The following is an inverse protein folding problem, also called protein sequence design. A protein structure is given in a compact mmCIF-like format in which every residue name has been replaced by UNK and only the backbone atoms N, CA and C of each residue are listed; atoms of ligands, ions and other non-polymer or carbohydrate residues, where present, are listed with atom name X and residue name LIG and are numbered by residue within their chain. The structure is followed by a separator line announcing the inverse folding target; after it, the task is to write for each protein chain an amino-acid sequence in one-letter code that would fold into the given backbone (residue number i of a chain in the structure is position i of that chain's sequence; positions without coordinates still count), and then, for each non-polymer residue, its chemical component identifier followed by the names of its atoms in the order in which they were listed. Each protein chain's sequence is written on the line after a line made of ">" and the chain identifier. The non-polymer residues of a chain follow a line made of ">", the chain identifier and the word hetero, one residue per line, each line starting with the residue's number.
data_IF_654028125209
#
_entry.id   IF_654028125209
#
_cell.length_a   1.000
_cell.length_b   1.000
_cell.length_c   1.000
_cell.angle_alpha   90.00
_cell.angle_beta   90.00
_cell.angle_gamma   90.00
#
_symmetry.space_group_name_H-M   'P 1'
#
loop_
_entity.id
_entity.type
_entity.pdbx_description
1 polymer ?
#
# COMPACT_ATOMS: atom_id res chain seq x y z
N UNK A 1 -18.84 3.70 1.32
CA UNK A 1 -17.87 3.50 0.45
C UNK A 1 -18.39 3.15 -1.06
N UNK A 2 -17.89 3.15 -2.49
CA UNK A 2 -17.99 2.29 -2.85
C UNK A 2 -17.20 0.75 -2.93
N UNK A 3 -17.78 -0.40 -2.78
CA UNK A 3 -16.97 -1.12 -2.83
C UNK A 3 -15.68 -1.79 -4.00
N UNK A 4 -14.38 -2.17 -3.80
CA UNK A 4 -13.36 -2.36 -4.65
C UNK A 4 -14.64 -3.50 -5.80
N UNK A 5 -14.68 -3.06 -6.98
CA UNK A 5 -15.72 -3.97 -8.30
C UNK A 5 -14.33 -4.32 -9.01
N UNK A 6 -13.69 -5.52 -9.25
CA UNK A 6 -12.62 -5.72 -10.83
C UNK A 6 -13.61 -5.79 -11.50
N UNK A 7 -13.39 -5.12 -12.60
CA UNK A 7 -13.61 -5.62 -13.84
C UNK A 7 -13.15 -6.06 -14.38
N UNK A 8 -13.87 -6.75 -15.62
CA UNK A 8 -13.38 -8.38 -16.80
C UNK A 8 -12.24 -7.50 -17.33
N UNK A 9 -10.90 -8.04 -17.46
CA UNK A 9 -9.71 -7.55 -17.69
C UNK A 9 -9.07 -6.91 -17.13
N UNK A 10 -7.89 -6.78 -17.64
CA UNK A 10 -6.47 -6.03 -16.48
C UNK A 10 -6.93 -4.82 -16.29
N UNK A 11 -6.79 -4.67 -14.68
CA UNK A 11 -6.51 -3.80 -13.91
C UNK A 11 -5.26 -3.33 -13.92
N UNK A 12 -4.97 -1.89 -14.12
CA UNK A 12 -3.68 -0.99 -13.90
C UNK A 12 -3.87 -0.31 -12.14
N UNK A 13 -2.79 -0.66 -11.18
CA UNK A 13 -2.80 -0.02 -10.23
C UNK A 13 -1.42 0.78 -10.23
N UNK A 14 -1.89 2.29 -9.70
CA UNK A 14 -0.86 3.42 -10.16
C UNK A 14 -0.26 3.19 -8.81
N UNK A 15 1.26 3.60 -8.87
CA UNK A 15 1.87 3.57 -7.26
C UNK A 15 2.04 5.01 -7.14
N UNK A 16 1.54 5.29 -6.03
CA UNK A 16 2.37 6.73 -4.97
C UNK A 16 2.87 6.60 -3.83
N UNK A 17 4.65 6.71 -4.10
CA UNK A 17 4.87 6.67 -2.53
C UNK A 17 5.38 7.64 -1.89
N UNK A 18 4.80 7.90 -0.82
CA UNK A 18 4.22 9.37 0.19
C UNK A 18 5.91 9.31 0.75
N UNK A 19 7.48 8.89 0.24
CA UNK A 19 8.49 8.94 1.07
C UNK A 19 9.39 10.23 1.21
N UNK A 20 10.23 10.86 1.91
CA UNK A 20 10.76 12.23 1.66
C UNK A 20 11.49 12.33 0.37
N UNK A 21 12.06 11.24 -0.03
CA UNK A 21 13.09 10.81 -1.20
C UNK A 21 11.85 10.96 -2.27
N UNK A 22 10.77 11.41 -2.60
CA UNK A 22 9.99 11.10 -3.38
C UNK A 22 9.25 12.22 -4.01
N UNK A 23 9.66 13.46 -3.40
CA UNK A 23 9.32 14.65 -3.87
C UNK A 23 10.01 15.50 -3.28
N UNK A 24 11.30 15.64 -3.34
CA UNK A 24 12.71 16.37 -2.12
C UNK A 24 12.61 17.92 -2.48
N UNK A 25 11.53 18.47 -3.53
CA UNK A 25 11.74 20.04 -3.53
C UNK A 25 10.78 20.81 -2.86
N UNK A 26 10.25 20.61 -1.81
CA UNK A 26 9.24 21.31 -1.04
C UNK A 26 8.66 21.35 0.29
N UNK A 27 9.65 19.99 0.99
CA UNK A 27 8.66 20.35 2.37
C UNK A 27 7.56 19.25 2.65
N UNK A 28 7.09 18.81 3.64
CA UNK A 28 5.98 17.67 3.77
C UNK A 28 4.59 18.48 2.88
N UNK A 29 3.96 19.85 3.56
CA UNK A 29 2.92 19.62 2.72
C UNK A 29 2.81 19.58 1.31
N UNK A 30 4.13 20.62 0.41
CA UNK A 30 4.29 19.96 -1.10
C UNK A 30 4.57 18.73 -0.96
N UNK A 31 5.27 17.67 -0.79
CA UNK A 31 5.25 16.35 -0.70
C UNK A 31 3.85 15.88 -0.98
N UNK A 32 2.79 16.11 0.10
CA UNK A 32 1.60 16.20 -0.49
C UNK A 32 0.42 16.21 -1.35
N UNK A 33 0.82 17.66 -1.63
CA UNK A 33 0.47 17.84 -2.64
C UNK A 33 0.71 17.63 -3.97
N UNK A 34 1.96 17.48 -4.08
CA UNK A 34 2.55 16.46 -5.45
C UNK A 34 2.29 15.10 -5.45
N UNK A 35 1.92 14.48 -4.00
CA UNK A 35 1.41 12.90 -4.60
C UNK A 35 0.39 12.48 -4.83
N UNK A 36 -0.57 14.09 -4.00
CA UNK A 36 -2.43 13.97 -4.64
C UNK A 36 -2.18 14.30 -6.42
N UNK A 37 -1.69 15.11 -6.75
CA UNK A 37 -1.75 15.74 -7.76
C UNK A 37 -1.05 14.23 -8.81
N UNK A 38 -0.18 13.58 -8.47
CA UNK A 38 0.17 12.52 -8.99
C UNK A 38 -0.56 11.40 -9.05
N UNK A 39 -1.56 11.16 -8.31
CA UNK A 39 -2.55 10.47 -7.98
C UNK A 39 -3.58 10.49 -9.44
N UNK A 40 -4.17 11.60 -9.10
CA UNK A 40 -4.96 12.58 -9.83
C UNK A 40 -5.02 12.00 -11.05
N UNK A 41 -3.64 12.41 -11.46
CA UNK A 41 -3.26 12.13 -13.26
C UNK A 41 -3.07 10.69 -13.63
N UNK A 42 -2.40 9.68 -12.54
CA UNK A 42 -2.55 8.59 -12.56
C UNK A 42 -3.96 7.82 -13.22
N UNK A 43 -4.88 8.38 -12.31
CA UNK A 43 -6.20 7.78 -12.44
C UNK A 43 -7.03 8.66 -13.70
N UNK A 44 -6.11 9.65 -14.47
CA UNK A 44 -6.66 10.14 -15.23
C UNK A 44 -6.25 9.79 -16.89
N UNK A 45 -5.10 9.20 -16.40
CA UNK A 45 -4.14 8.41 -17.46
C UNK A 45 -4.73 7.05 -17.50
N UNK A 46 -5.39 6.66 -16.46
CA UNK A 46 -6.26 5.47 -16.50
C UNK A 46 -6.15 4.54 -15.85
N UNK A 47 -5.29 4.55 -14.55
CA UNK A 47 -5.34 3.47 -13.44
C UNK A 47 -6.76 3.16 -12.72
N UNK A 48 -6.79 2.63 -12.24
CA UNK A 48 -7.79 1.66 -11.75
C UNK A 48 -8.25 2.17 -10.31
N UNK A 49 -6.26 1.79 -10.09
CA UNK A 49 -6.43 1.51 -7.91
C UNK A 49 -5.59 2.72 -8.34
N UNK A 50 -5.04 3.21 -7.07
CA UNK A 50 -4.00 4.09 -6.55
C UNK A 50 -3.41 3.20 -5.64
N UNK A 51 -2.06 3.21 -5.22
CA UNK A 51 -1.25 2.44 -3.86
C UNK A 51 -0.95 3.05 -3.66
N UNK A 52 -1.21 3.45 -2.12
CA UNK A 52 -0.29 4.91 -1.38
C UNK A 52 0.15 4.08 -0.75
N UNK A 53 1.77 4.51 -0.69
CA UNK A 53 2.76 3.74 0.65
C UNK A 53 3.44 4.85 1.08
N UNK A 54 3.45 4.76 2.48
CA UNK A 54 4.34 5.89 3.67
C UNK A 54 5.79 5.30 3.95
N UNK A 55 5.51 4.19 3.41
CA UNK A 55 7.69 3.09 3.94
C UNK A 55 7.93 2.60 2.70
N UNK A 56 8.86 3.12 2.68
CA UNK A 56 10.18 2.26 1.73
C UNK A 56 10.07 0.84 1.84
N UNK A 57 10.10 -0.27 1.12
CA UNK A 57 10.09 -1.28 1.42
C UNK A 57 11.36 -2.09 0.09
N UNK A 58 12.29 -0.72 -0.11
CA UNK A 58 13.80 -1.05 -0.69
C UNK A 58 14.61 -1.92 0.41
N UNK A 59 15.35 -2.70 -0.29
CA UNK A 59 16.82 -2.98 0.94
C UNK A 59 17.70 -1.33 1.25
N UNK A 60 17.47 -1.50 2.83
CA UNK A 60 18.33 -0.64 3.53
C UNK A 60 17.51 0.94 3.44
N UNK A 61 16.22 0.45 3.36
CA UNK A 61 15.44 1.71 3.73
C UNK A 61 15.05 1.51 5.49
N UNK A 62 15.15 2.52 6.35
CA UNK A 62 14.77 2.60 7.65
C UNK A 62 13.29 2.02 7.76
N UNK A 63 13.02 1.31 8.47
CA UNK A 63 11.10 1.28 9.35
C UNK A 63 10.99 2.42 9.93
N UNK A 64 9.75 3.53 9.60
CA UNK A 64 9.23 4.56 9.94
C UNK A 64 8.20 3.72 11.26
N UNK A 65 7.86 4.43 12.21
CA UNK A 65 6.64 4.27 13.31
C UNK A 65 5.35 4.38 12.64
N UNK A 66 4.46 3.76 12.87
CA UNK A 66 3.09 3.76 12.06
C UNK A 66 2.20 5.26 12.56
N UNK A 67 2.98 6.50 13.48
CA UNK A 67 2.41 7.25 13.51
C UNK A 67 2.92 8.58 12.24
N UNK A 68 4.39 8.05 11.81
CA UNK A 68 5.04 8.85 10.96
C UNK A 68 4.26 8.21 9.37
N UNK A 69 4.05 6.94 9.17
CA UNK A 69 3.69 6.27 7.91
C UNK A 69 1.98 6.98 7.83
N UNK A 70 1.38 7.18 9.13
CA UNK A 70 0.05 7.62 9.14
C UNK A 70 -0.15 8.90 8.58
N UNK A 71 1.00 9.50 9.44
CA UNK A 71 1.02 11.33 8.68
C UNK A 71 0.90 11.24 7.34
N UNK A 72 2.06 10.45 6.70
CA UNK A 72 2.39 10.75 5.59
C UNK A 72 1.09 10.18 4.24
N UNK A 73 0.23 9.21 4.54
CA UNK A 73 -0.66 8.45 3.79
C UNK A 73 -1.89 8.63 4.15
N UNK A 74 -2.29 9.07 5.39
CA UNK A 74 -4.23 10.03 5.29
C UNK A 74 -4.02 11.26 4.71
N UNK A 75 -3.39 12.01 4.50
CA UNK A 75 -3.67 12.83 3.60
C UNK A 75 -4.00 12.78 2.23
N UNK A 76 -3.45 12.23 1.71
CA UNK A 76 -2.96 11.81 0.19
C UNK A 76 -4.45 10.66 -0.14
N UNK A 77 -4.56 9.73 0.96
CA UNK A 77 -5.54 9.03 1.01
C UNK A 77 -7.02 9.66 0.92
N UNK A 78 -7.09 10.54 1.99
CA UNK A 78 -8.80 11.25 1.91
C UNK A 78 -8.65 12.19 0.59
N UNK A 79 -8.05 13.08 -0.20
CA UNK A 79 -8.02 13.53 -0.60
C UNK A 79 -8.42 12.69 -2.28
N UNK A 80 -7.61 11.84 -2.17
CA UNK A 80 -8.27 11.03 -3.36
C UNK A 80 -8.98 10.57 -3.70
N UNK A 81 -9.73 9.68 -2.28
CA UNK A 81 -11.56 8.86 -2.20
C UNK A 81 -11.95 10.01 -2.25
N UNK A 82 -12.22 11.38 -1.62
CA UNK A 82 -12.70 12.40 -1.70
C UNK A 82 -13.44 12.37 -3.32
N UNK A 83 -12.10 12.82 -4.06
CA UNK A 83 -12.55 12.75 -5.40
C UNK A 83 -12.71 11.49 -6.38
N UNK A 84 -13.29 10.55 -5.83
CA UNK A 84 -13.77 9.09 -5.98
C UNK A 84 -13.30 8.28 -6.72
N UNK A 85 -11.77 8.68 -6.18
CA UNK A 85 -10.36 7.67 -7.03
C UNK A 85 -10.30 6.21 -5.74
N UNK A 86 -10.29 5.02 -6.54
CA UNK A 86 -10.21 4.18 -5.62
C UNK A 86 -8.74 3.94 -5.01
N UNK A 87 -8.69 3.71 -3.62
CA UNK A 87 -7.09 3.65 -3.35
C UNK A 87 -6.82 2.56 -2.22
N UNK A 88 -5.67 1.47 -2.76
CA UNK A 88 -4.78 0.60 -2.00
C UNK A 88 -4.53 1.42 -0.77
N UNK A 89 -4.05 0.91 0.09
CA UNK A 89 -2.53 0.82 1.06
C UNK A 89 -2.02 0.05 0.91
N UNK A 90 -0.69 0.34 0.83
CA UNK A 90 0.57 -0.33 0.68
C UNK A 90 0.87 -0.49 2.24
N UNK A 91 0.78 -1.20 3.32
CA UNK A 91 1.05 -1.02 4.51
C UNK A 91 1.02 -2.72 5.29
N UNK A 92 1.82 -2.81 5.90
CA UNK A 92 1.66 -4.07 7.18
C UNK A 92 1.56 -3.80 8.65
N UNK A 93 1.54 -2.62 8.80
CA UNK A 93 1.09 -2.00 10.39
C UNK A 93 -0.07 -2.24 10.45
N UNK A 94 -0.72 -2.90 11.89
CA UNK A 94 -2.37 -2.97 11.76
C UNK A 94 -2.69 -1.27 11.94
N UNK A 95 -2.19 -0.17 12.81
CA UNK A 95 -2.63 0.95 13.26
C UNK A 95 -2.99 1.63 11.92
N UNK A 96 -1.91 1.57 10.60
CA UNK A 96 -1.88 2.05 9.17
C UNK A 96 -3.19 1.68 8.84
N UNK A 97 -3.29 0.08 8.30
CA UNK A 97 -4.70 -0.59 7.93
C UNK A 97 -5.90 0.33 8.20
N UNK A 98 -5.93 0.75 9.93
CA UNK A 98 -7.53 0.78 10.27
C UNK A 98 -7.40 2.17 10.17
N UNK A 99 -6.38 3.34 10.25
CA UNK A 99 -6.31 4.52 9.72
C UNK A 99 -6.75 4.87 8.47
N UNK A 100 -6.24 4.17 7.42
CA UNK A 100 -6.37 4.31 5.77
C UNK A 100 -7.78 4.02 5.60
N UNK A 101 -8.33 3.05 6.04
CA UNK A 101 -9.60 2.56 5.78
C UNK A 101 -10.20 3.54 6.37
N UNK A 102 -10.69 3.70 7.37
CA UNK A 102 -11.08 4.80 7.56
C UNK A 102 -11.30 6.14 7.14
N UNK A 103 -9.68 6.30 6.43
CA UNK A 103 -9.54 7.53 5.81
C UNK A 103 -10.02 7.33 4.16
N UNK A 104 -11.08 6.60 3.79
CA UNK A 104 -11.30 6.53 2.13
C UNK A 104 -10.73 4.85 1.44
N UNK A 105 -9.15 4.60 2.21
CA UNK A 105 -8.72 3.36 1.07
C UNK A 105 -10.00 2.17 1.63
N UNK A 106 -10.21 1.83 0.12
CA UNK A 106 -11.05 0.54 -0.08
C UNK A 106 -10.10 -0.71 -0.51
N UNK A 107 -8.73 -0.85 0.28
CA UNK A 107 -7.76 -2.15 -0.41
C UNK A 107 -6.87 -1.99 0.30
N UNK A 108 -6.60 -2.95 1.22
CA UNK A 108 -4.77 -3.18 1.88
C UNK A 108 -4.19 -3.93 1.00
N UNK A 109 -2.87 -3.82 0.31
CA UNK A 109 -1.83 -4.23 0.06
C UNK A 109 -0.49 -4.97 0.92
N UNK A 110 -0.58 -6.15 1.15
CA UNK A 110 0.10 -6.34 2.73
C UNK A 110 1.29 -7.19 2.22
N UNK A 111 2.57 -6.57 1.98
CA UNK A 111 3.83 -7.34 1.55
C UNK A 111 4.03 -8.67 2.96
N UNK A 112 3.67 -8.58 4.26
CA UNK A 112 4.13 -9.57 4.75
C UNK A 112 2.54 -10.47 5.26
N UNK A 113 1.76 -10.47 3.78
CA UNK A 113 0.43 -11.41 4.11
C UNK A 113 -0.19 -11.08 5.43
N UNK A 114 -0.44 -10.30 6.00
CA UNK A 114 -0.90 -9.93 7.82
C UNK A 114 -0.55 -10.88 8.60
N UNK A 115 0.94 -10.97 8.58
CA UNK A 115 1.48 -12.46 9.26
C UNK A 115 2.04 -11.07 10.50
N UNK A 116 2.11 -10.04 10.34
CA UNK A 116 2.61 -9.48 11.53
C UNK A 116 1.34 -9.08 12.66
N UNK A 117 2.12 -9.10 13.84
CA UNK A 117 0.79 -8.87 15.19
C UNK A 117 -0.27 -8.19 15.20
N UNK A 118 -1.36 -8.41 15.41
CA UNK A 118 -2.08 -7.59 14.81
C UNK A 118 -3.04 -7.28 13.33
N UNK A 119 -2.08 -7.43 12.50
CA UNK A 119 -2.32 -7.27 11.04
C UNK A 119 -3.95 -8.00 10.87
N UNK A 120 -3.58 -9.28 10.90
CA UNK A 120 -4.88 -9.98 10.41
C UNK A 120 -6.52 -9.82 11.56
N UNK A 121 -5.99 -9.60 12.64
CA UNK A 121 -6.99 -9.16 13.47
C UNK A 121 -7.90 -7.67 12.85
N UNK A 122 -7.10 -6.73 12.22
CA UNK A 122 -7.22 -5.57 12.11
C UNK A 122 -8.19 -5.67 10.40
N UNK A 123 -7.34 -6.23 9.28
CA UNK A 123 -7.81 -7.10 8.58
C UNK A 123 -9.32 -7.17 8.34
N UNK A 124 -9.39 -8.50 9.57
CA UNK A 124 -10.86 -9.40 9.20
C UNK A 124 -11.95 -8.21 10.00
N UNK A 125 -11.77 -6.76 10.93
CA UNK A 125 -12.87 -6.36 11.21
C UNK A 125 -13.01 -5.17 9.68
N UNK A 126 -12.48 -5.43 8.97
CA UNK A 126 -12.58 -4.58 8.40
C UNK A 126 -13.07 -5.22 6.89
N UNK A 127 -14.16 -4.71 6.01
CA UNK A 127 -15.06 -5.06 5.03
C UNK A 127 -14.16 -4.50 3.81
N UNK A 128 -12.76 -5.04 3.58
CA UNK A 128 -12.39 -4.21 2.55
C UNK A 128 -10.82 -5.52 2.04
N UNK A 129 -10.95 -6.00 0.48
CA UNK A 129 -10.14 -6.88 0.09
C UNK A 129 -8.99 -6.81 0.55
N UNK A 130 -7.75 -7.79 0.46
CA UNK A 130 -6.33 -7.47 1.30
C UNK A 130 -5.41 -8.17 0.01
N UNK A 131 -5.04 -7.74 -0.42
CA UNK A 131 -3.70 -8.24 -1.50
C UNK A 131 -2.46 -9.16 -0.15
N UNK A 132 -2.38 -10.65 -0.41
CA UNK A 132 -1.18 -11.17 0.51
C UNK A 132 -0.15 -11.58 -0.46
N UNK A 133 1.04 -10.99 0.15
CA UNK A 133 2.23 -11.46 -1.52
C UNK A 133 2.85 -12.63 -0.25
N UNK A 134 3.36 -13.27 -1.09
CA UNK A 134 4.46 -14.23 -0.38
C UNK A 134 6.01 -13.84 -0.83
N UNK A 135 6.52 -13.90 -0.10
CA UNK A 135 8.34 -13.25 0.08
C UNK A 135 8.83 -14.63 0.58
N UNK A 136 9.79 -14.68 0.59
CA UNK A 136 10.81 -15.40 0.92
C UNK A 136 12.26 -14.10 1.91
N UNK A 137 12.32 -14.52 3.61
CA UNK A 137 12.93 -13.66 4.07
C UNK A 137 12.14 -12.51 4.60
N UNK A 138 12.77 -11.22 4.54
CA UNK A 138 12.42 -9.67 4.22
C UNK A 138 12.14 -8.96 3.61
N UNK A 139 11.53 -7.91 3.65
CA UNK A 139 11.94 -6.75 2.03
C UNK A 139 13.56 -6.39 2.07
N UNK A 140 13.97 -6.00 3.36
CA UNK A 140 15.18 -6.12 3.24
C UNK A 140 16.37 -6.89 2.42
N UNK A 141 16.30 -8.20 2.57
CA UNK A 141 16.94 -9.70 2.38
C UNK A 141 16.29 -10.34 1.07
N UNK A 142 14.79 -9.87 0.84
CA UNK A 142 14.22 -10.86 -0.49
C UNK A 142 14.68 -10.91 -1.48
N UNK A 143 15.64 -10.42 -1.67
CA UNK A 143 16.67 -10.01 -3.07
C UNK A 143 17.88 -10.84 -3.38
N UNK A 144 18.52 -11.40 -1.56
CA UNK A 144 19.89 -10.82 -1.78
C UNK A 144 20.54 -12.89 -2.56
N UNK A 145 19.63 -13.40 -2.55
CA UNK A 145 19.73 -14.76 -3.24
C UNK A 145 18.28 -16.02 -2.71
N UNK A 146 17.05 -15.61 -3.24
CA UNK A 146 16.60 -16.35 -2.85
C UNK A 146 15.92 -17.52 -3.99
N UNK A 147 16.33 -18.71 -2.54
CA UNK A 147 16.16 -20.04 -3.32
C UNK A 147 15.01 -20.64 -2.86
N UNK A 148 13.98 -21.36 -3.93
CA UNK A 148 12.88 -22.66 -3.79
C UNK A 148 13.60 -24.29 -4.47
N UNK A 149 13.09 -24.77 -3.71
CA UNK A 149 12.97 -26.12 -4.49
C UNK A 149 12.19 -26.63 -4.81
N UNK A 150 10.44 -25.87 -4.65
CA UNK A 150 9.49 -25.88 -5.53
C UNK A 150 8.43 -24.66 -5.90
N UNK A 151 9.15 -23.55 -6.64
CA UNK A 151 8.63 -22.10 -6.69
C UNK A 151 7.02 -22.17 -6.83
N UNK A 152 6.43 -23.11 -7.45
CA UNK A 152 5.46 -23.25 -7.50
C UNK A 152 4.25 -23.65 -6.09
N UNK A 153 4.74 -24.87 -6.16
CA UNK A 153 4.56 -25.57 -4.61
C UNK A 153 4.03 -24.95 -3.10
N UNK A 154 5.82 -24.32 -2.68
CA UNK A 154 5.91 -23.40 -1.79
C UNK A 154 4.92 -22.05 -2.09
N UNK A 155 4.63 -21.46 -3.23
CA UNK A 155 3.99 -20.31 -3.53
C UNK A 155 2.37 -20.60 -2.92
N UNK A 156 1.73 -21.74 -3.30
CA UNK A 156 0.49 -23.10 -3.06
C UNK A 156 0.48 -23.63 -1.74
N UNK A 157 1.39 -23.41 -1.01
CA UNK A 157 1.13 -23.94 0.38
C UNK A 157 1.30 -22.77 1.21
N UNK A 158 1.81 -21.39 0.81
CA UNK A 158 1.56 -20.20 1.69
C UNK A 158 0.27 -19.91 1.46
N UNK A 159 -0.39 -19.20 0.11
CA UNK A 159 -1.76 -18.66 0.12
C UNK A 159 -2.42 -19.65 0.06
#
# INVERSE_FOLDING_TARGET
>A
MPALRLMDGPQIMGIVNVTPDSFSDGGEFSSHAAAIDQGRRLAADGAHIIDVGGESTRPGAGTVSAEVEIARVLPVIKALAKDGIKVSVDTSKPEVMDAAVDAGACMINDIYALRRPGALEAAARMDVPVCLMHMQGTPATMQDAPCYEDLGGEIREFL
#
